data_IF_397854751287
#
_entry.id   IF_397854751287
#
_cell.length_a   1.000
_cell.length_b   1.000
_cell.length_c   1.000
_cell.angle_alpha   90.00
_cell.angle_beta   90.00
_cell.angle_gamma   90.00
#
_symmetry.space_group_name_H-M   'P 1'
#
loop_
_entity.id
_entity.type
_entity.pdbx_description
1 polymer ?
#
# COMPACT_ATOMS: atom_id res chain seq x y z
N UNK A 1 27.41 -6.41 -23.71
CA UNK A 1 26.28 -6.09 -22.28
C UNK A 1 24.85 -6.72 -22.45
N UNK A 2 24.92 -7.55 -20.85
CA UNK A 2 23.95 -8.86 -21.18
C UNK A 2 22.59 -7.71 -20.56
N UNK A 3 21.37 -7.77 -21.06
CA UNK A 3 20.35 -7.20 -20.90
C UNK A 3 19.14 -7.91 -20.11
N UNK A 4 19.44 -9.19 -19.55
CA UNK A 4 19.08 -9.99 -18.88
C UNK A 4 19.70 -10.02 -17.34
N UNK A 5 18.74 -10.75 -16.63
CA UNK A 5 19.23 -11.32 -15.34
C UNK A 5 19.50 -12.35 -14.96
N UNK A 6 20.45 -13.06 -14.03
CA UNK A 6 21.48 -14.02 -13.98
C UNK A 6 20.49 -14.96 -13.83
N UNK A 7 21.03 -16.38 -13.82
CA UNK A 7 20.93 -17.92 -13.97
C UNK A 7 19.98 -17.73 -12.27
N UNK A 8 20.43 -17.17 -11.43
CA UNK A 8 19.68 -17.56 -9.79
C UNK A 8 18.39 -16.49 -10.16
N UNK A 9 18.77 -15.11 -10.21
CA UNK A 9 17.11 -14.70 -10.16
C UNK A 9 16.15 -15.43 -11.52
N UNK A 10 16.69 -15.98 -12.65
CA UNK A 10 15.94 -16.45 -13.46
C UNK A 10 15.11 -17.70 -13.23
N UNK A 11 16.24 -18.46 -12.41
CA UNK A 11 15.35 -19.81 -11.99
C UNK A 11 14.38 -19.33 -10.16
N UNK A 12 14.59 -18.41 -9.93
CA UNK A 12 13.68 -17.85 -9.05
C UNK A 12 11.95 -17.10 -9.55
N UNK A 13 12.51 -16.58 -10.77
CA UNK A 13 11.34 -16.27 -11.91
C UNK A 13 10.62 -17.14 -11.79
N UNK A 14 11.20 -18.34 -13.02
CA UNK A 14 10.37 -19.65 -12.90
C UNK A 14 9.60 -20.62 -12.09
N UNK A 15 10.26 -20.33 -10.62
CA UNK A 15 9.71 -20.99 -9.82
C UNK A 15 8.66 -20.33 -9.07
N UNK A 16 8.80 -18.88 -9.00
CA UNK A 16 7.74 -18.26 -8.74
C UNK A 16 6.33 -18.60 -9.97
N UNK A 17 6.63 -18.40 -10.57
CA UNK A 17 5.39 -18.42 -12.15
C UNK A 17 4.91 -20.06 -12.11
N UNK A 18 5.51 -20.56 -11.72
CA UNK A 18 5.10 -21.83 -11.53
C UNK A 18 4.12 -22.37 -10.43
N UNK A 19 4.79 -21.43 -9.36
CA UNK A 19 3.65 -21.45 -8.05
C UNK A 19 2.08 -20.73 -8.31
N UNK A 20 2.65 -19.44 -9.47
CA UNK A 20 1.50 -18.62 -9.53
C UNK A 20 0.45 -19.29 -10.11
N UNK A 21 0.72 -19.98 -11.34
CA UNK A 21 0.08 -21.00 -12.56
C UNK A 21 -0.60 -22.30 -11.05
N UNK A 22 -0.28 -22.94 -10.52
CA UNK A 22 -0.42 -24.15 -9.89
C UNK A 22 -1.57 -23.45 -9.17
N UNK A 23 -1.75 -22.01 -7.89
CA UNK A 23 -2.58 -21.43 -6.91
C UNK A 23 -3.22 -20.31 -7.09
N UNK A 24 -3.24 -19.35 -8.45
CA UNK A 24 -3.88 -18.64 -8.74
C UNK A 24 -5.12 -18.55 -8.57
N UNK A 25 -6.36 -17.98 -7.00
CA UNK A 25 -7.31 -18.08 -7.38
C UNK A 25 -8.53 -18.09 -8.35
N UNK A 26 -9.39 -18.95 -8.65
CA UNK A 26 -10.30 -18.89 -9.45
C UNK A 26 -10.65 -17.52 -9.38
N UNK A 27 -10.80 -16.83 -10.90
CA UNK A 27 -11.59 -15.69 -11.50
C UNK A 27 -12.54 -15.54 -10.94
N UNK A 28 -13.70 -16.54 -10.75
CA UNK A 28 -14.66 -16.44 -10.36
C UNK A 28 -15.37 -16.02 -8.81
N UNK A 29 -14.60 -16.75 -7.85
CA UNK A 29 -13.78 -15.76 -6.75
C UNK A 29 -13.43 -14.70 -6.50
N UNK A 30 -13.08 -14.12 -7.68
CA UNK A 30 -11.99 -12.26 -7.50
C UNK A 30 -13.12 -11.56 -7.53
N UNK A 31 -14.78 -11.98 -8.22
CA UNK A 31 -15.89 -11.14 -8.54
C UNK A 31 -16.15 -10.51 -6.91
N UNK A 32 -16.04 -10.83 -6.04
CA UNK A 32 -16.39 -10.61 -4.64
C UNK A 32 -15.32 -9.56 -4.38
N UNK A 33 -15.80 -8.03 -3.89
CA UNK A 33 -14.69 -7.04 -3.73
C UNK A 33 -15.19 -6.51 -2.49
N UNK A 34 -13.83 -6.42 -1.54
CA UNK A 34 -13.96 -6.21 -0.43
C UNK A 34 -14.59 -4.88 -0.11
N UNK A 35 -15.30 -4.26 0.96
CA UNK A 35 -16.20 -2.86 1.11
C UNK A 35 -15.19 -2.09 1.92
N UNK A 36 -13.65 -2.42 2.15
CA UNK A 36 -12.55 -1.76 2.75
C UNK A 36 -11.59 -2.49 2.76
N UNK A 37 -10.11 -1.56 3.05
CA UNK A 37 -9.05 -2.30 2.92
C UNK A 37 -8.76 -2.86 4.00
N UNK A 38 -9.85 -3.67 4.75
CA UNK A 38 -9.52 -4.27 6.36
C UNK A 38 -10.48 -5.61 6.25
N UNK A 39 -11.67 -4.97 5.32
CA UNK A 39 -12.88 -6.42 4.64
C UNK A 39 -12.09 -7.42 4.02
N UNK A 40 -11.15 -8.30 4.33
CA UNK A 40 -10.70 -9.60 3.29
C UNK A 40 -11.16 -10.31 3.11
N UNK A 41 -12.05 -10.38 1.79
CA UNK A 41 -12.73 -12.09 1.31
C UNK A 41 -12.46 -13.11 2.15
N UNK A 42 -12.97 -14.44 2.02
CA UNK A 42 -12.30 -15.66 2.34
C UNK A 42 -11.14 -16.13 1.46
N UNK A 43 -11.92 -16.12 0.25
CA UNK A 43 -10.44 -16.86 -0.79
C UNK A 43 -9.11 -15.71 -0.89
N UNK A 44 -9.30 -15.01 -0.21
CA UNK A 44 -8.49 -14.04 -0.57
C UNK A 44 -7.24 -13.94 1.02
N UNK A 45 -8.09 -14.36 2.20
CA UNK A 45 -7.69 -14.60 3.11
C UNK A 45 -6.81 -15.75 2.83
N UNK A 46 -7.23 -16.86 2.76
CA UNK A 46 -6.81 -18.15 2.51
C UNK A 46 -5.23 -17.88 1.25
N UNK A 47 -5.48 -17.17 0.26
CA UNK A 47 -4.72 -17.22 -0.69
C UNK A 47 -3.43 -15.90 -0.39
N UNK A 48 -3.48 -15.68 0.92
CA UNK A 48 -2.23 -14.63 1.68
C UNK A 48 -2.18 -15.85 2.84
N UNK A 49 -2.50 -16.97 3.26
CA UNK A 49 -2.38 -17.20 3.95
C UNK A 49 -1.18 -18.54 3.19
N UNK A 50 -1.56 -19.05 2.24
CA UNK A 50 -1.07 -20.10 1.32
C UNK A 50 0.45 -19.68 0.72
N UNK A 51 -0.01 -17.99 0.63
CA UNK A 51 1.54 -17.23 -0.18
C UNK A 51 2.59 -17.42 1.13
N UNK A 52 2.20 -16.68 2.41
CA UNK A 52 2.63 -16.84 3.72
C UNK A 52 3.78 -18.19 3.89
N UNK A 53 2.73 -19.30 4.03
CA UNK A 53 3.12 -20.74 4.18
C UNK A 53 4.09 -21.87 3.23
N UNK A 54 4.36 -21.02 1.97
CA UNK A 54 5.07 -21.41 0.63
C UNK A 54 6.08 -20.11 0.68
N UNK A 55 5.93 -19.19 1.78
CA UNK A 55 7.48 -18.32 1.38
C UNK A 55 6.97 -17.19 0.64
N UNK A 56 5.99 -17.04 -0.21
CA UNK A 56 6.00 -15.96 -1.52
C UNK A 56 5.60 -14.96 -1.24
N UNK A 57 4.70 -14.54 0.40
CA UNK A 57 4.06 -13.55 0.67
C UNK A 57 5.23 -12.16 0.85
N UNK A 58 5.74 -12.84 1.42
CA UNK A 58 6.87 -11.48 1.53
C UNK A 58 8.66 -12.05 1.12
N UNK A 59 9.07 -12.23 -0.21
CA UNK A 59 10.23 -12.98 -0.09
C UNK A 59 11.62 -12.80 0.33
N UNK A 60 11.76 -11.57 0.31
CA UNK A 60 13.31 -10.48 1.08
C UNK A 60 12.74 -11.30 2.98
N UNK A 61 12.00 -11.86 3.14
CA UNK A 61 11.89 -12.01 4.88
C UNK A 61 12.42 -13.50 4.87
N UNK A 62 13.02 -14.00 5.99
CA UNK A 62 13.00 -15.11 6.53
C UNK A 62 11.96 -16.01 6.27
N UNK A 63 12.04 -17.18 6.13
CA UNK A 63 10.93 -18.41 6.04
C UNK A 63 10.01 -18.57 6.93
N UNK A 64 10.32 -17.95 8.67
CA UNK A 64 9.36 -18.16 9.35
C UNK A 64 8.63 -16.81 9.39
N UNK A 65 8.68 -15.90 8.50
CA UNK A 65 7.90 -14.60 8.04
C UNK A 65 7.45 -15.24 7.09
N UNK A 66 7.18 -16.23 6.22
CA UNK A 66 6.81 -16.20 4.84
C UNK A 66 7.34 -15.53 3.94
N UNK A 67 8.94 -15.46 3.84
CA UNK A 67 9.86 -15.13 3.01
C UNK A 67 10.88 -16.63 2.32
N UNK A 68 11.71 -16.25 1.63
CA UNK A 68 12.95 -17.24 1.15
C UNK A 68 14.51 -16.60 1.01
N UNK A 69 14.38 -15.52 1.76
CA UNK A 69 15.32 -14.82 2.24
C UNK A 69 16.17 -14.03 0.34
N UNK A 70 14.76 -13.69 -0.11
CA UNK A 70 15.64 -13.29 -1.43
C UNK A 70 16.15 -11.97 -1.37
N UNK A 71 16.97 -11.91 -2.45
CA UNK A 71 17.80 -10.48 -2.29
C UNK A 71 17.00 -9.56 -3.40
N UNK A 72 17.25 -8.36 -3.69
CA UNK A 72 16.67 -7.22 -4.35
C UNK A 72 16.52 -7.44 -5.53
N UNK A 73 16.91 -8.36 -6.14
CA UNK A 73 16.64 -8.49 -8.12
C UNK A 73 15.37 -9.71 -7.89
N UNK A 74 15.69 -10.65 -6.87
CA UNK A 74 14.85 -11.54 -7.09
C UNK A 74 13.31 -11.21 -6.41
N UNK A 75 13.65 -9.97 -5.43
CA UNK A 75 12.21 -9.48 -5.31
C UNK A 75 11.43 -8.39 -6.33
N UNK A 76 12.75 -7.95 -7.11
CA UNK A 76 12.41 -6.81 -8.42
C UNK A 76 11.22 -8.07 -9.23
N UNK A 77 11.98 -8.90 -9.54
CA UNK A 77 11.15 -10.25 -10.56
C UNK A 77 10.09 -10.78 -9.72
N UNK A 78 9.83 -10.92 -8.35
CA UNK A 78 8.55 -11.02 -7.65
C UNK A 78 7.55 -10.22 -8.22
N UNK A 79 7.68 -8.34 -7.84
CA UNK A 79 7.17 -7.42 -8.20
C UNK A 79 6.35 -7.29 -9.67
N UNK A 80 7.19 -7.94 -10.46
CA UNK A 80 7.13 -7.30 -12.04
C UNK A 80 6.53 -8.63 -12.53
N UNK A 81 6.25 -9.73 -11.82
CA UNK A 81 5.43 -11.28 -12.06
C UNK A 81 3.91 -10.74 -11.60
N UNK A 82 4.01 -10.25 -10.70
CA UNK A 82 2.50 -10.42 -10.08
C UNK A 82 1.93 -9.10 -10.40
N UNK A 83 2.43 -8.05 -11.03
CA UNK A 83 2.30 -6.87 -11.87
C UNK A 83 1.68 -7.19 -13.03
N UNK A 84 2.76 -7.88 -13.74
CA UNK A 84 1.91 -8.28 -14.95
C UNK A 84 1.00 -9.12 -15.13
N UNK A 85 0.38 -10.12 -14.03
CA UNK A 85 -0.59 -11.09 -13.87
C UNK A 85 -1.76 -10.45 -13.14
N UNK A 86 -1.63 -9.30 -12.82
CA UNK A 86 -2.55 -8.69 -11.90
C UNK A 86 -3.08 -9.24 -10.35
N UNK A 87 -1.66 -9.53 -9.48
CA UNK A 87 -2.24 -10.72 -8.64
C UNK A 87 -2.04 -9.33 -7.12
N UNK A 88 -2.74 -9.84 -6.56
CA UNK A 88 -2.99 -8.89 -5.31
C UNK A 88 -2.69 -10.02 -4.51
N UNK A 89 -1.49 -9.71 -3.58
CA UNK A 89 -1.22 -10.49 -2.76
C UNK A 89 -1.54 -10.03 -1.30
N UNK A 90 -2.05 -9.24 -0.86
CA UNK A 90 -3.05 -8.47 0.39
C UNK A 90 -4.15 -7.41 -0.07
N UNK A 91 -5.53 -7.83 0.56
CA UNK A 91 -6.43 -7.05 0.38
C UNK A 91 -6.52 -5.73 1.97
N UNK A 92 -5.31 -5.88 2.50
CA UNK A 92 -4.89 -5.01 4.26
C UNK A 92 -3.53 -4.76 3.71
N UNK A 93 -2.99 -3.75 2.52
CA UNK A 93 -2.03 -3.25 2.29
C UNK A 93 -1.19 -2.40 3.36
N UNK A 94 -2.07 -2.26 4.39
CA UNK A 94 -1.53 -0.85 5.50
C UNK A 94 -0.68 -1.72 6.56
N UNK A 95 -1.57 -2.71 6.83
CA UNK A 95 -1.45 -4.11 7.52
C UNK A 95 -0.35 -4.82 7.39
N UNK A 96 -0.54 -5.44 5.82
CA UNK A 96 0.78 -6.12 5.32
C UNK A 96 2.16 -5.62 5.12
N UNK A 97 1.92 -4.50 4.68
CA UNK A 97 3.43 -3.46 4.02
C UNK A 97 3.78 -2.34 4.89
N UNK A 98 3.02 -2.10 6.45
CA UNK A 98 3.02 -1.07 6.89
C UNK A 98 3.22 -1.53 8.81
N UNK A 99 2.40 -1.78 9.40
CA UNK A 99 2.03 -2.65 10.43
C UNK A 99 3.02 -3.59 10.55
N UNK A 100 2.50 -4.46 9.75
CA UNK A 100 3.71 -6.01 10.19
C UNK A 100 5.14 -5.74 9.80
N UNK A 101 5.18 -4.55 8.88
CA UNK A 101 6.84 -4.61 8.52
C UNK A 101 7.13 -3.71 10.07
N UNK A 102 6.73 -2.51 10.37
CA UNK A 102 7.43 -2.18 11.60
C UNK A 102 7.14 -2.72 12.68
N UNK A 103 6.55 -3.77 13.08
CA UNK A 103 6.62 -4.64 14.37
C UNK A 103 7.35 -5.69 14.00
N UNK A 104 7.67 -6.11 12.63
CA UNK A 104 8.89 -7.10 12.27
C UNK A 104 10.31 -6.06 12.39
N UNK A 105 10.42 -4.58 12.47
CA UNK A 105 11.40 -4.15 12.23
C UNK A 105 11.77 -3.75 13.55
N UNK A 106 11.14 -3.22 14.52
CA UNK A 106 11.09 -2.69 15.75
C UNK A 106 10.52 -3.15 16.79
N UNK A 107 9.27 -4.28 16.74
CA UNK A 107 9.18 -5.08 18.05
C UNK A 107 9.90 -6.17 18.49
N UNK A 108 9.59 -6.44 19.34
CA UNK A 108 9.97 -7.40 20.16
C UNK A 108 9.41 -8.90 19.27
N UNK A 109 10.04 -10.42 20.62
CA UNK A 109 9.83 -11.43 19.24
C UNK A 109 8.19 -11.96 19.78
N UNK A 110 7.64 -11.43 21.02
CA UNK A 110 6.10 -11.80 21.72
C UNK A 110 4.91 -10.68 20.60
N UNK A 111 5.73 -9.50 20.29
CA UNK A 111 4.73 -8.59 19.33
C UNK A 111 5.12 -9.08 18.07
N UNK A 112 5.78 -9.60 17.47
CA UNK A 112 5.96 -10.39 16.12
C UNK A 112 4.87 -11.72 16.07
N UNK A 113 5.02 -12.73 17.11
CA UNK A 113 4.18 -13.35 17.03
C UNK A 113 2.84 -13.06 17.53
N UNK A 114 2.31 -12.11 17.81
CA UNK A 114 1.25 -11.62 18.55
C UNK A 114 0.66 -11.02 17.71
N UNK A 115 1.24 -10.38 16.85
CA UNK A 115 0.47 -9.48 15.34
C UNK A 115 1.09 -9.58 14.32
N UNK A 116 2.66 -9.24 13.99
CA UNK A 116 3.15 -9.75 13.00
C UNK A 116 3.05 -10.58 11.98
N UNK A 117 2.78 -11.72 12.88
CA UNK A 117 2.34 -12.91 12.23
C UNK A 117 1.04 -13.10 11.37
N UNK A 118 0.33 -12.90 12.53
CA UNK A 118 -1.13 -13.02 12.40
C UNK A 118 -1.81 -12.67 10.94
N UNK A 119 -1.23 -10.97 10.94
CA UNK A 119 -1.16 -10.12 10.10
C UNK A 119 -1.02 -10.52 8.89
N UNK A 120 0.40 -11.25 8.62
CA UNK A 120 0.54 -11.46 7.43
C UNK A 120 0.66 -12.47 7.13
N UNK A 121 -0.35 -13.59 8.08
CA UNK A 121 -1.02 -14.74 7.65
C UNK A 121 -2.70 -14.28 7.02
N UNK A 122 -3.48 -13.07 7.34
CA UNK A 122 -4.42 -12.59 6.66
C UNK A 122 -5.45 -13.31 7.86
N UNK A 123 -5.11 -13.81 9.71
CA UNK A 123 -5.97 -14.11 10.74
C UNK A 123 -6.51 -13.23 10.97
N UNK A 124 -5.70 -12.01 11.17
CA UNK A 124 -6.03 -10.86 11.95
C UNK A 124 -5.65 -9.25 10.85
N UNK A 125 -6.25 -8.38 10.70
CA UNK A 125 -6.36 -7.16 9.64
C UNK A 125 -5.68 -6.13 10.71
N UNK A 126 -5.23 -4.79 10.32
CA UNK A 126 -5.03 -3.77 10.84
C UNK A 126 -4.95 -1.99 10.03
N UNK A 127 -4.61 -1.68 10.59
CA UNK A 127 -4.72 0.15 10.09
C UNK A 127 -4.12 0.92 11.00
N UNK A 128 -3.68 2.06 10.01
CA UNK A 128 -2.55 2.85 10.57
C UNK A 128 -3.02 4.17 10.85
N UNK A 129 -2.86 4.20 11.82
CA UNK A 129 -3.15 5.86 12.42
C UNK A 129 -2.42 6.70 12.64
N UNK A 130 -2.11 7.46 11.75
CA UNK A 130 -0.56 8.74 11.32
C UNK A 130 -1.55 10.13 11.66
N UNK A 131 -1.97 10.46 10.58
CA UNK A 131 -2.65 11.74 10.45
C UNK A 131 -3.91 12.26 11.33
N UNK A 132 -3.71 13.28 11.64
CA UNK A 132 -4.68 14.03 12.49
C UNK A 132 -5.20 15.26 11.74
N UNK A 133 -6.81 15.80 12.04
CA UNK A 133 -6.88 16.91 11.41
C UNK A 133 -6.27 18.10 11.06
N UNK A 134 -5.27 18.26 12.23
CA UNK A 134 -4.76 19.17 11.75
C UNK A 134 -2.98 18.60 11.41
N UNK A 135 -3.06 17.73 11.37
CA UNK A 135 -1.35 17.11 11.08
C UNK A 135 -1.44 15.70 10.36
N UNK A 136 -1.15 16.36 9.04
CA UNK A 136 -1.02 15.40 7.78
C UNK A 136 0.01 15.81 7.02
N UNK A 137 0.71 16.04 6.10
CA UNK A 137 1.99 16.45 5.79
C UNK A 137 2.80 16.81 7.04
N UNK A 138 2.75 17.76 7.97
CA UNK A 138 3.27 17.84 9.03
C UNK A 138 3.19 16.95 10.47
N UNK A 139 2.67 15.56 9.79
CA UNK A 139 2.73 14.65 10.90
C UNK A 139 3.65 14.97 12.42
N UNK A 140 4.72 15.30 12.39
CA UNK A 140 5.52 15.57 14.00
C UNK A 140 4.96 17.02 14.62
N UNK A 141 3.41 17.21 13.98
CA UNK A 141 2.45 18.23 15.12
C UNK A 141 1.62 17.42 15.64
N UNK A 142 1.59 15.78 15.31
CA UNK A 142 0.51 15.68 16.16
C UNK A 142 0.28 15.45 18.03
N UNK A 143 -0.96 15.67 17.80
CA UNK A 143 -1.30 15.75 19.26
C UNK A 143 -1.96 14.90 19.62
N UNK A 144 -2.61 13.77 19.73
CA UNK A 144 -3.09 12.73 20.22
C UNK A 144 -2.49 12.21 21.15
N UNK A 145 -2.41 11.94 22.46
CA UNK A 145 -1.29 12.13 23.10
C UNK A 145 -1.49 10.59 24.07
N UNK A 146 -0.55 10.13 24.43
CA UNK A 146 -0.60 8.99 25.30
C UNK A 146 0.58 9.24 26.73
N UNK A 147 -0.26 9.27 28.00
CA UNK A 147 0.23 9.65 29.12
C UNK A 147 0.73 8.15 29.96
N UNK A 148 1.80 7.85 30.36
CA UNK A 148 1.89 6.96 31.13
C UNK A 148 0.99 6.56 32.48
N UNK A 149 0.04 5.47 32.38
CA UNK A 149 0.02 5.11 33.91
C UNK A 149 -0.24 3.81 34.40
N UNK A 150 0.63 3.89 35.23
CA UNK A 150 1.42 2.45 35.83
C UNK A 150 1.53 1.58 34.51
N UNK A 151 1.34 0.33 34.23
CA UNK A 151 1.83 -0.72 33.22
C UNK A 151 0.96 -0.19 32.15
N UNK A 152 0.02 0.92 32.24
CA UNK A 152 -0.24 1.34 30.55
C UNK A 152 -0.46 3.10 30.33
N UNK A 153 -0.57 3.16 28.88
CA UNK A 153 -0.76 4.55 28.50
C UNK A 153 -2.22 4.43 28.60
N UNK A 154 -2.66 6.07 28.98
CA UNK A 154 -4.19 6.59 29.00
C UNK A 154 -4.14 7.40 27.08
N UNK A 155 -4.88 6.90 26.24
CA UNK A 155 -4.76 7.60 25.33
C UNK A 155 -5.85 8.42 25.21
N UNK A 156 -5.55 9.85 24.67
CA UNK A 156 -6.53 10.39 24.15
C UNK A 156 -6.01 11.63 22.69
N UNK A 157 -7.22 11.45 21.89
CA UNK A 157 -7.13 12.51 20.66
C UNK A 157 -7.86 11.98 19.65
N UNK A 158 -7.60 12.04 18.25
CA UNK A 158 -8.50 12.12 17.31
C UNK A 158 -7.10 11.34 16.01
N UNK A 159 -7.52 10.57 15.37
CA UNK A 159 -7.10 10.39 13.88
C UNK A 159 -7.96 10.34 12.76
N UNK A 160 -7.46 10.66 11.64
CA UNK A 160 -8.90 10.62 10.56
C UNK A 160 -7.72 10.23 9.52
N UNK A 161 -8.40 9.97 8.01
CA UNK A 161 -8.10 9.51 6.79
C UNK A 161 -7.01 7.47 7.35
N UNK A 162 -7.93 7.00 8.47
CA UNK A 162 -7.42 5.72 8.75
C UNK A 162 -8.64 4.45 7.89
N UNK A 163 -7.90 4.02 7.07
CA UNK A 163 -7.83 3.24 5.88
C UNK A 163 -8.55 1.69 7.05
N UNK A 164 -9.90 1.66 6.36
CA UNK A 164 -10.32 0.60 6.89
C UNK A 164 -10.48 0.26 8.75
N UNK A 165 -10.34 1.33 9.05
CA UNK A 165 -9.81 1.18 10.70
C UNK A 165 -11.46 1.00 11.29
N UNK A 166 -12.46 0.64 10.68
CA UNK A 166 -13.48 -0.01 11.39
C UNK A 166 -13.51 -1.67 11.35
N UNK A 167 -13.03 -2.22 10.11
CA UNK A 167 -12.87 -3.72 10.02
C UNK A 167 -11.45 -3.80 10.26
N UNK A 168 -10.53 -3.06 10.88
CA UNK A 168 -9.27 -3.47 11.70
C UNK A 168 -9.48 -4.19 12.64
N UNK A 169 -8.71 -5.19 12.94
CA UNK A 169 -8.71 -5.92 14.17
C UNK A 169 -7.76 -5.40 15.37
N UNK A 170 -6.58 -4.45 14.76
CA UNK A 170 -5.64 -3.46 15.21
C UNK A 170 -5.06 -2.72 14.71
N UNK A 171 -5.16 -1.40 15.21
CA UNK A 171 -4.27 -0.04 14.92
C UNK A 171 -2.76 0.14 15.12
N UNK A 172 -1.91 0.45 14.22
CA UNK A 172 -0.83 1.00 15.07
C UNK A 172 -0.55 2.62 14.51
N UNK A 173 -0.51 3.07 15.86
CA UNK A 173 -1.06 4.50 16.35
C UNK A 173 0.19 5.03 16.54
N UNK A 174 0.20 6.41 16.21
CA UNK A 174 1.88 7.42 16.07
C UNK A 174 0.55 8.43 17.30
N UNK A 175 1.41 8.46 18.61
CA UNK A 175 1.04 9.65 19.70
C UNK A 175 2.28 10.27 20.45
N UNK A 176 1.90 11.25 20.77
CA UNK A 176 2.59 12.24 21.54
C UNK A 176 2.79 11.91 23.25
N UNK A 177 3.94 10.93 23.33
CA UNK A 177 4.38 10.40 24.55
C UNK A 177 5.25 11.91 25.57
N UNK A 178 5.95 12.87 24.74
CA UNK A 178 6.36 14.01 25.58
C UNK A 178 6.16 15.27 24.65
N UNK A 179 5.18 15.90 25.11
CA UNK A 179 5.15 17.15 24.79
C UNK A 179 6.01 18.35 25.06
N UNK A 180 6.66 17.99 25.85
CA UNK A 180 8.09 18.92 26.08
C UNK A 180 8.95 19.04 25.17
N UNK A 181 9.18 17.60 24.64
CA UNK A 181 10.28 17.52 23.55
C UNK A 181 10.31 18.35 21.81
N UNK A 182 11.45 18.22 21.54
CA UNK A 182 11.43 18.74 20.16
C UNK A 182 10.42 17.92 19.38
N UNK A 183 9.53 18.47 18.28
CA UNK A 183 8.25 17.76 17.69
C UNK A 183 8.91 16.41 17.18
N UNK A 184 9.96 15.62 16.66
CA UNK A 184 9.92 15.00 16.23
C UNK A 184 10.96 13.31 17.30
N UNK A 185 10.99 14.31 18.40
CA UNK A 185 11.42 13.51 19.73
C UNK A 185 10.83 12.72 20.44
N UNK A 186 9.26 13.25 20.59
CA UNK A 186 8.10 12.69 21.65
C UNK A 186 7.18 12.21 21.15
N UNK A 187 7.58 11.63 20.00
CA UNK A 187 6.13 10.80 19.40
C UNK A 187 7.02 8.90 19.57
N UNK A 188 5.69 8.14 20.18
CA UNK A 188 6.10 6.63 20.26
C UNK A 188 5.12 6.26 19.05
N UNK A 189 5.03 4.68 18.81
CA UNK A 189 4.18 4.02 18.20
C UNK A 189 3.74 3.18 19.47
N UNK A 190 2.35 3.12 19.39
CA UNK A 190 1.29 1.93 20.14
C UNK A 190 0.48 1.16 19.20
N UNK A 191 0.79 -0.45 19.10
CA UNK A 191 -0.70 -1.27 19.15
C UNK A 191 -1.90 -1.07 20.10
N UNK A 192 -2.89 -0.41 19.04
CA UNK A 192 -4.47 -0.66 20.00
C UNK A 192 -5.16 -1.75 19.68
N UNK A 193 -5.94 -2.49 20.34
CA UNK A 193 -6.57 -3.65 20.01
C UNK A 193 -8.12 -2.68 19.43
N UNK A 194 -8.71 -2.87 18.57
CA UNK A 194 -9.91 -2.37 18.16
C UNK A 194 -11.07 -2.59 19.16
N UNK A 195 -11.51 -3.46 20.02
CA UNK A 195 -12.33 -3.68 20.91
C UNK A 195 -11.92 -3.07 22.21
N UNK A 196 -10.66 -2.30 22.31
CA UNK A 196 -10.45 -1.73 23.75
C UNK A 196 -11.26 -0.04 23.82
N UNK A 197 -12.27 -0.30 25.01
CA UNK A 197 -13.23 0.37 25.72
C UNK A 197 -12.43 1.80 25.63
N UNK A 198 -13.36 2.99 24.93
CA UNK A 198 -13.51 4.08 24.58
C UNK A 198 -13.06 4.58 23.08
N UNK A 199 -12.71 3.67 22.42
CA UNK A 199 -12.04 3.44 20.71
C UNK A 199 -13.42 3.49 19.92
N UNK A 200 -13.33 4.67 19.14
CA UNK A 200 -14.71 4.85 18.35
C UNK A 200 -14.30 5.68 17.51
N UNK A 201 -14.57 4.60 15.80
CA UNK A 201 -14.27 4.41 14.41
C UNK A 201 -15.34 4.92 13.80
N UNK A 202 -15.10 5.90 12.80
CA UNK A 202 -16.57 6.34 12.20
C UNK A 202 -15.96 6.82 10.91
N UNK A 203 -16.72 5.49 10.23
CA UNK A 203 -16.13 5.23 8.65
C UNK A 203 -16.63 6.59 8.34
N UNK A 204 -16.45 7.07 6.66
CA UNK A 204 -17.00 8.04 5.97
C UNK A 204 -16.26 8.24 4.46
N UNK A 205 -17.93 8.06 3.49
CA UNK A 205 -17.60 8.06 2.42
C UNK A 205 -16.35 8.73 1.65
N UNK A 206 -15.70 8.83 0.73
CA UNK A 206 -14.77 9.16 -0.17
C UNK A 206 -15.50 9.81 -1.62
N UNK A 207 -14.71 10.40 -2.53
CA UNK A 207 -15.43 11.02 -3.85
C UNK A 207 -16.06 9.75 -4.96
N UNK A 208 -15.25 8.93 -4.42
CA UNK A 208 -15.82 7.87 -5.40
C UNK A 208 -17.57 7.34 -4.88
N UNK A 209 -17.90 7.76 -4.13
CA UNK A 209 -19.26 7.60 -4.01
C UNK A 209 -20.02 7.10 -2.62
N UNK A 210 -21.21 7.17 -2.28
CA UNK A 210 -21.97 6.85 -1.17
C UNK A 210 -21.29 5.23 -0.04
N UNK A 211 -21.00 4.15 -1.31
CA UNK A 211 -20.53 3.02 -0.93
C UNK A 211 -18.99 2.72 -0.71
N UNK A 212 -18.64 3.98 -1.79
CA UNK A 212 -16.79 4.07 -1.03
C UNK A 212 -16.36 4.27 0.38
N UNK A 213 -16.33 3.56 0.92
CA UNK A 213 -16.56 3.94 2.92
C UNK A 213 -14.96 3.10 3.11
N UNK A 214 -13.59 3.53 3.24
CA UNK A 214 -12.81 3.18 3.53
C UNK A 214 -11.93 3.91 4.82
N UNK A 215 -12.18 5.34 5.00
CA UNK A 215 -11.50 6.05 5.12
C UNK A 215 -12.08 6.10 6.94
N UNK A 216 -11.54 6.46 7.72
CA UNK A 216 -12.07 6.68 9.12
C UNK A 216 -11.57 8.00 10.01
N UNK A 217 -12.91 8.09 10.67
CA UNK A 217 -12.39 9.22 11.77
C UNK A 217 -11.97 7.97 13.15
N UNK A 218 -11.06 8.23 13.97
CA UNK A 218 -10.48 7.37 14.97
C UNK A 218 -10.82 8.31 16.43
N UNK A 219 -11.45 8.33 17.50
CA UNK A 219 -11.62 9.06 18.52
C UNK A 219 -11.20 7.93 19.84
N UNK A 220 -10.04 8.39 20.29
CA UNK A 220 -9.64 7.96 21.71
C UNK A 220 -9.95 9.00 23.00
N UNK A 221 -10.94 7.87 23.52
CA UNK A 221 -11.26 8.83 25.05
C UNK A 221 -10.72 8.13 26.46
N UNK A 222 -9.91 8.35 26.62
CA UNK A 222 -9.48 7.41 27.54
C UNK A 222 -8.89 6.13 27.77
N UNK A 223 -8.51 5.82 26.35
CA UNK A 223 -8.33 4.86 25.99
C UNK A 223 -7.55 4.06 26.87
N UNK A 224 -6.73 3.00 27.29
CA UNK A 224 -6.17 2.31 28.24
C UNK A 224 -5.60 1.12 27.04
N UNK A 225 -4.18 1.26 26.76
CA UNK A 225 -3.15 0.47 26.18
C UNK A 225 -2.07 0.07 26.77
N UNK A 226 -2.14 -1.18 26.77
CA UNK A 226 -0.55 -1.90 27.56
C UNK A 226 0.39 -1.24 27.09
N UNK A 227 1.41 -1.40 28.25
CA UNK A 227 2.52 -0.69 28.10
C UNK A 227 3.53 -1.39 26.98
N UNK A 228 3.57 -2.80 27.56
CA UNK A 228 4.17 -4.10 26.34
C UNK A 228 3.39 -3.85 24.78
N UNK A 229 2.55 -2.94 24.43
CA UNK A 229 2.30 -2.55 23.27
C UNK A 229 3.01 -1.45 22.72
N UNK A 230 3.84 -1.35 23.12
CA UNK A 230 4.59 0.05 23.14
C UNK A 230 5.75 -0.39 21.99
N UNK A 231 5.71 -0.15 20.70
CA UNK A 231 6.72 -0.92 19.30
C UNK A 231 8.10 0.66 19.93
N UNK A 232 9.26 -0.77 19.70
CA UNK A 232 10.25 -0.02 19.84
C UNK A 232 10.39 0.68 21.54
N UNK A 233 11.53 1.46 21.27
CA UNK A 233 11.64 2.39 21.93
C UNK A 233 10.98 3.22 22.84
N UNK A 234 10.19 4.30 23.86
CA UNK A 234 9.27 5.40 23.98
C UNK A 234 10.05 6.62 23.62
N UNK A 235 9.16 7.16 23.07
CA UNK A 235 9.58 8.34 21.81
C UNK A 235 10.40 8.11 20.42
N UNK A 236 10.47 7.18 20.34
CA UNK A 236 10.82 6.73 19.00
C UNK A 236 10.36 5.98 17.72
N UNK A 237 8.97 6.98 18.06
CA UNK A 237 7.91 6.66 16.91
C UNK A 237 8.14 7.38 15.37
N UNK A 238 8.85 8.65 15.53
CA UNK A 238 9.59 9.25 14.50
C UNK A 238 10.24 8.43 13.76
N UNK A 239 11.31 7.36 14.40
CA UNK A 239 12.39 6.88 13.51
C UNK A 239 11.51 5.61 13.07
N UNK A 240 10.64 4.93 13.78
CA UNK A 240 9.65 3.61 13.15
C UNK A 240 8.68 4.69 12.05
N UNK A 241 8.27 5.33 12.24
CA UNK A 241 7.37 5.82 11.16
C UNK A 241 8.59 6.36 9.79
N UNK A 242 9.27 6.80 9.43
CA UNK A 242 10.25 7.20 8.69
C UNK A 242 11.17 5.74 8.21
N UNK A 243 11.18 4.52 8.87
CA UNK A 243 11.48 3.42 8.29
C UNK A 243 10.61 2.00 7.79
N UNK A 244 9.28 2.52 8.26
CA UNK A 244 8.20 1.82 7.46
C UNK A 244 7.81 2.30 6.30
N UNK A 245 8.17 3.47 6.04
CA UNK A 245 7.79 4.23 4.82
C UNK A 245 8.99 3.79 4.10
N UNK A 246 10.24 3.82 4.56
CA UNK A 246 11.34 3.69 3.64
C UNK A 246 11.42 2.51 2.83
N UNK A 247 10.79 1.00 3.47
CA UNK A 247 10.82 -0.38 3.09
C UNK A 247 9.35 -0.53 2.06
N UNK A 248 8.55 0.33 2.17
CA UNK A 248 7.77 0.31 1.13
C UNK A 248 8.38 1.18 -0.16
N UNK A 249 8.45 2.62 0.16
CA UNK A 249 9.49 3.30 -1.70
C UNK A 249 10.25 2.32 -2.01
N UNK A 250 11.30 1.44 -1.16
CA UNK A 250 12.27 0.68 -2.16
C UNK A 250 12.22 0.46 -3.33
N UNK A 251 10.95 -0.22 -3.47
CA UNK A 251 10.24 -0.84 -4.76
C UNK A 251 9.14 -0.45 -5.71
N UNK A 252 8.63 0.62 -4.90
CA UNK A 252 7.24 1.13 -5.27
C UNK A 252 7.35 1.87 -7.04
N UNK A 253 8.82 1.78 -7.25
CA UNK A 253 9.19 2.33 -8.76
C UNK A 253 8.60 1.15 -10.12
N UNK A 254 8.63 -0.34 -9.28
CA UNK A 254 8.12 -1.15 -9.77
C UNK A 254 6.70 -1.22 -10.13
N UNK A 255 5.81 -0.78 -9.01
CA UNK A 255 4.37 -1.44 -9.13
C UNK A 255 3.62 0.35 -9.80
N UNK A 256 4.78 1.73 -10.06
CA UNK A 256 4.41 2.66 -10.50
C UNK A 256 4.53 2.28 -12.13
N UNK A 257 5.56 1.68 -12.39
CA UNK A 257 5.58 1.38 -14.39
C UNK A 257 4.75 0.51 -14.41
N UNK A 258 4.15 -0.48 -13.43
CA UNK A 258 3.70 -1.31 -14.10
C UNK A 258 2.35 -1.19 -13.81
N UNK A 259 1.47 -0.71 -13.10
CA UNK A 259 0.42 -0.31 -12.69
C UNK A 259 -0.04 0.97 -14.00
N UNK A 260 1.02 1.88 -14.35
CA UNK A 260 0.96 2.72 -15.91
C UNK A 260 0.86 1.78 -17.03
N UNK A 261 1.43 0.89 -16.75
CA UNK A 261 1.76 0.17 -18.23
C UNK A 261 0.49 -0.39 -18.81
N UNK A 262 -0.28 -1.08 -17.33
CA UNK A 262 -1.75 -1.58 -17.19
C UNK A 262 -2.93 -0.59 -17.81
N UNK A 263 -2.60 0.51 -17.36
CA UNK A 263 -3.77 2.04 -17.51
C UNK A 263 -3.57 1.89 -18.85
N UNK A 264 -2.15 2.11 -19.55
CA UNK A 264 -1.78 2.44 -21.36
C UNK A 264 -2.40 0.85 -22.05
N UNK A 265 -2.52 -0.11 -21.25
CA UNK A 265 -3.06 -1.24 -22.12
C UNK A 265 -4.41 -0.80 -22.11
N UNK A 266 -5.10 -0.60 -21.06
CA UNK A 266 -6.29 -0.65 -20.68
C UNK A 266 -7.14 0.47 -22.23
N UNK A 267 -6.55 2.07 -21.92
CA UNK A 267 -6.57 2.78 -22.38
C UNK A 267 -6.31 2.56 -24.00
N UNK A 268 -5.95 2.46 -24.82
CA UNK A 268 -5.12 1.48 -26.16
C UNK A 268 -6.36 0.99 -26.25
N UNK A 269 -6.81 0.06 -25.56
CA UNK A 269 -7.93 -1.05 -26.19
C UNK A 269 -9.55 -0.28 -25.93
N UNK A 270 -9.62 0.30 -25.50
CA UNK A 270 -10.86 1.43 -25.20
C UNK A 270 -10.86 2.58 -26.48
N UNK A 271 -9.95 3.11 -26.61
CA UNK A 271 -9.45 4.09 -27.62
C UNK A 271 -9.70 3.22 -29.30
N UNK A 272 -9.14 2.05 -29.14
CA UNK A 272 -9.23 1.18 -30.13
C UNK A 272 -10.63 1.19 -31.03
N UNK A 273 -10.29 1.65 -32.54
CA UNK A 273 -11.62 2.00 -33.04
C UNK A 273 -12.61 3.21 -33.11
N UNK A 274 -12.39 4.11 -32.33
CA UNK A 274 -13.02 5.35 -31.87
C UNK A 274 -12.64 6.48 -32.73
N UNK A 275 -12.92 7.41 -32.95
CA UNK A 275 -12.04 8.71 -33.79
C UNK A 275 -11.05 9.13 -33.12
N UNK A 276 -10.91 9.15 -31.10
CA UNK A 276 -9.91 9.40 -30.97
C UNK A 276 -8.20 8.33 -31.46
N UNK A 277 -8.80 7.41 -31.65
CA UNK A 277 -7.27 6.57 -32.01
C UNK A 277 -6.57 7.03 -33.05
N UNK A 278 -7.08 8.14 -33.98
CA UNK A 278 -6.27 8.68 -34.85
C UNK A 278 -5.83 10.79 -34.50
N UNK A 279 -5.97 10.67 -33.59
CA UNK A 279 -6.43 11.94 -33.26
C UNK A 279 -4.50 12.25 -32.52
N UNK A 280 -3.75 13.16 -33.39
CA UNK A 280 -3.05 13.43 -32.95
C UNK A 280 -2.28 13.78 -31.81
N UNK A 281 -2.96 14.47 -31.09
CA UNK A 281 -3.32 15.06 -29.47
C UNK A 281 -2.97 13.83 -28.33
N UNK A 282 -4.39 12.97 -28.81
CA UNK A 282 -4.53 11.80 -28.15
C UNK A 282 -3.48 10.79 -28.23
N UNK A 283 -2.79 10.97 -29.58
CA UNK A 283 -1.22 9.98 -29.83
C UNK A 283 -0.31 10.66 -28.79
N UNK A 284 -0.45 11.85 -29.60
CA UNK A 284 0.91 12.65 -28.29
C UNK A 284 0.93 12.30 -27.15
N UNK A 285 -0.21 12.73 -26.24
CA UNK A 285 -0.21 12.42 -25.04
C UNK A 285 -0.08 11.14 -24.21
N UNK A 286 -0.29 10.16 -25.05
CA UNK A 286 0.00 8.23 -25.25
C UNK A 286 1.36 7.85 -25.44
N UNK A 287 1.99 8.96 -26.13
CA UNK A 287 3.24 8.85 -26.44
C UNK A 287 4.55 9.34 -24.72
N UNK A 288 3.79 9.97 -24.26
CA UNK A 288 4.62 10.72 -23.36
C UNK A 288 4.14 9.97 -21.99
N UNK A 289 3.08 9.48 -21.82
CA UNK A 289 2.84 8.44 -20.54
C UNK A 289 3.36 7.29 -20.88
N UNK A 290 4.11 6.58 -22.07
CA UNK A 290 4.73 5.93 -22.80
C UNK A 290 6.18 5.69 -22.20
N UNK A 291 6.45 7.00 -22.34
CA UNK A 291 8.02 8.00 -22.33
C UNK A 291 8.25 7.36 -20.71
N UNK A 292 7.10 8.10 -20.19
CA UNK A 292 7.18 8.40 -18.35
C UNK A 292 7.16 7.00 -17.59
N UNK A 293 6.50 5.66 -18.22
CA UNK A 293 6.67 4.58 -17.95
C UNK A 293 8.08 3.77 -17.86
N UNK A 294 8.68 4.25 -19.19
CA UNK A 294 10.01 3.42 -19.05
C UNK A 294 10.99 4.59 -18.57
N UNK A 295 10.75 5.72 -18.44
CA UNK A 295 11.86 6.87 -17.41
C UNK A 295 11.52 6.10 -15.90
N UNK A 296 10.53 6.19 -15.45
CA UNK A 296 10.26 5.58 -14.18
C UNK A 296 10.74 3.65 -13.80
N UNK A 297 10.72 3.45 -14.79
CA UNK A 297 11.41 1.73 -15.10
C UNK A 297 13.08 2.24 -14.87
N UNK A 298 13.72 3.11 -16.38
CA UNK A 298 15.39 3.37 -15.58
C UNK A 298 15.58 4.30 -14.81
N UNK A 299 15.09 4.65 -14.11
CA UNK A 299 15.42 5.31 -12.89
C UNK A 299 15.48 4.33 -11.93
N UNK A 300 14.41 3.49 -11.87
CA UNK A 300 14.74 2.77 -11.05
C UNK A 300 15.54 1.57 -10.35
N UNK A 301 16.27 1.44 -11.59
CA UNK A 301 16.99 0.23 -12.25
C UNK A 301 18.20 1.18 -11.87
N UNK A 302 18.45 1.93 -11.87
CA UNK A 302 19.51 3.10 -11.44
C UNK A 302 19.52 3.56 -9.53
N UNK A 303 18.46 3.53 -9.26
CA UNK A 303 17.95 3.08 -8.23
C UNK A 303 18.38 2.38 -7.10
N UNK A 304 18.23 0.82 -7.89
CA UNK A 304 18.63 -0.16 -7.52
C UNK A 304 20.52 -0.76 -7.17
N UNK A 305 21.06 -0.18 -8.75
CA UNK A 305 22.35 -0.06 -8.49
C UNK A 305 23.24 0.67 -7.61
N UNK A 306 22.16 1.75 -7.28
CA UNK A 306 23.11 2.65 -6.25
C UNK A 306 22.81 1.71 -4.92
N UNK A 307 21.63 1.48 -4.82
CA UNK A 307 21.87 0.30 -3.26
C UNK A 307 22.29 -0.88 -3.35
N UNK A 308 22.54 -1.69 -4.19
CA UNK A 308 23.42 -2.91 -4.01
C UNK A 308 24.86 -2.12 -4.06
N UNK A 309 25.39 -0.85 -4.06
CA UNK A 309 26.54 -0.54 -3.74
C UNK A 309 26.33 0.68 -2.41
N UNK A 310 25.59 0.22 -1.54
CA UNK A 310 25.72 0.73 -0.38
C UNK A 310 24.97 2.39 -0.73
N UNK A 311 24.86 3.15 -1.41
CA UNK A 311 24.40 4.19 -1.89
C UNK A 311 22.77 4.69 -1.61
N UNK A 312 22.34 5.69 -0.74
CA UNK A 312 21.13 6.25 -0.64
C UNK A 312 20.58 7.03 -1.55
N UNK A 313 19.97 6.41 -2.56
CA UNK A 313 19.56 6.45 -3.87
C UNK A 313 18.66 8.07 -4.00
N UNK A 314 18.72 9.58 -4.35
CA UNK A 314 17.49 10.48 -3.81
C UNK A 314 16.94 9.80 -5.29
N UNK A 315 16.60 9.54 -6.17
CA UNK A 315 15.97 8.76 -7.08
C UNK A 315 14.54 8.54 -6.27
N UNK A 316 14.14 8.16 -5.17
CA UNK A 316 12.94 7.31 -4.96
C UNK A 316 12.04 8.59 -4.56
N UNK A 317 12.32 9.65 -4.39
CA UNK A 317 11.34 10.86 -4.25
C UNK A 317 10.71 11.51 -5.17
N UNK A 318 11.48 11.38 -6.86
CA UNK A 318 11.13 11.59 -8.07
C UNK A 318 10.40 10.78 -8.33
N UNK A 319 10.66 9.51 -8.28
CA UNK A 319 10.23 8.40 -8.62
C UNK A 319 8.50 8.12 -8.02
N UNK A 320 8.60 8.42 -6.55
CA UNK A 320 7.08 8.76 -6.36
C UNK A 320 5.93 9.67 -6.86
N UNK A 321 6.48 10.99 -7.55
CA UNK A 321 6.38 12.07 -7.80
C UNK A 321 6.20 11.86 -8.89
N UNK A 322 6.82 11.38 -10.32
CA UNK A 322 6.26 10.94 -11.28
C UNK A 322 5.27 10.11 -11.89
N UNK A 323 5.66 8.98 -10.63
CA UNK A 323 4.50 7.73 -11.22
C UNK A 323 3.07 8.20 -10.67
N UNK A 324 2.96 9.15 -9.72
CA UNK A 324 1.20 9.71 -9.30
C UNK A 324 1.01 10.59 -10.69
N UNK A 325 1.60 11.22 -10.67
CA UNK A 325 1.45 12.39 -11.87
C UNK A 325 1.31 11.91 -13.22
N UNK A 326 2.02 11.44 -13.94
CA UNK A 326 1.88 10.27 -15.17
C UNK A 326 0.52 9.10 -15.04
N UNK A 327 -0.30 8.47 -13.61
CA UNK A 327 -1.25 8.11 -13.98
C UNK A 327 -2.56 9.07 -13.48
N UNK A 328 -2.28 10.28 -13.22
CA UNK A 328 -3.08 11.18 -12.89
C UNK A 328 -3.52 11.93 -14.63
N UNK A 329 -2.40 12.20 -15.20
CA UNK A 329 -2.69 12.64 -16.59
C UNK A 329 -2.83 11.58 -17.62
N UNK A 330 -2.73 10.50 -17.42
CA UNK A 330 -3.39 9.08 -18.32
C UNK A 330 -4.70 8.95 -18.10
N UNK A 331 -4.86 9.78 -16.82
CA UNK A 331 -6.54 9.26 -16.44
C UNK A 331 -7.59 10.32 -17.00
N UNK A 332 -6.74 11.66 -16.82
CA UNK A 332 -7.32 12.41 -17.36
C UNK A 332 -7.79 12.81 -18.69
N UNK A 333 -6.73 12.45 -19.52
CA UNK A 333 -6.44 12.35 -21.15
C UNK A 333 -7.62 11.11 -21.47
N UNK A 334 -7.95 10.26 -20.78
CA UNK A 334 -9.23 9.11 -20.84
C UNK A 334 -10.63 9.66 -20.74
N UNK A 335 -10.28 10.51 -19.43
CA UNK A 335 -11.83 11.53 -19.15
C UNK A 335 -12.08 12.70 -20.44
N UNK A 336 -10.98 13.24 -21.02
CA UNK A 336 -11.49 14.18 -22.21
C UNK A 336 -11.53 13.26 -23.21
N UNK A 337 -11.11 12.51 -23.86
CA UNK A 337 -11.41 11.74 -24.30
C UNK A 337 -12.45 10.93 -25.37
N UNK A 338 -12.68 10.11 -23.64
CA UNK A 338 -14.16 9.32 -23.19
C UNK A 338 -15.47 10.46 -23.33
N UNK A 339 -15.05 11.51 -22.55
CA UNK A 339 -16.42 12.52 -22.22
C UNK A 339 -17.15 12.20 -21.12
N UNK A 340 -18.59 12.14 -21.54
CA UNK A 340 -19.55 11.60 -20.80
C UNK A 340 -20.02 10.19 -20.63
N UNK A 341 -18.93 9.57 -21.69
CA UNK A 341 -19.28 7.44 -21.50
C UNK A 341 -18.04 7.48 -20.31
N UNK A 342 -17.15 7.87 -20.03
CA UNK A 342 -16.17 7.97 -18.73
C UNK A 342 -16.98 8.04 -17.65
N UNK A 343 -18.00 8.82 -17.58
CA UNK A 343 -18.86 9.21 -15.92
C UNK A 343 -20.01 7.82 -15.90
N UNK A 344 -20.04 6.61 -16.94
CA UNK A 344 -20.24 5.83 -16.83
C UNK A 344 -19.77 4.97 -15.89
N UNK A 345 -20.55 4.44 -14.67
CA UNK A 345 -20.06 3.69 -13.62
C UNK A 345 -20.38 1.88 -14.08
N UNK A 346 -21.58 1.95 -14.54
CA UNK A 346 -22.43 0.51 -14.91
C UNK A 346 -21.09 -0.75 -15.81
N UNK A 347 -20.42 0.17 -16.34
CA UNK A 347 -19.28 -0.97 -17.17
C UNK A 347 -18.74 -2.08 -16.30
N UNK A 348 -18.89 -3.43 -16.98
CA UNK A 348 -18.81 -4.52 -16.32
C UNK A 348 -17.36 -4.67 -15.80
N UNK A 349 -17.16 -4.48 -14.72
CA UNK A 349 -15.95 -4.55 -13.92
C UNK A 349 -15.50 -5.74 -13.81
N UNK A 350 -15.05 -6.58 -14.82
CA UNK A 350 -13.83 -7.50 -15.21
C UNK A 350 -12.64 -7.28 -14.87
N UNK A 351 -12.57 -5.99 -15.28
CA UNK A 351 -11.71 -5.40 -15.16
C UNK A 351 -10.77 -5.70 -13.35
N UNK A 352 -9.66 -6.44 -13.41
CA UNK A 352 -8.60 -6.81 -12.68
C UNK A 352 -8.11 -5.70 -11.69
N UNK A 353 -7.99 -6.51 -10.64
CA UNK A 353 -7.37 -5.80 -9.18
C UNK A 353 -5.95 -5.18 -9.86
N UNK A 354 -5.43 -4.20 -10.32
CA UNK A 354 -3.87 -4.15 -10.16
C UNK A 354 -4.22 -2.93 -8.61
N UNK A 355 -3.29 -3.55 -7.70
CA UNK A 355 -2.75 -2.88 -6.53
C UNK A 355 -3.55 -1.28 -6.20
N UNK A 356 -3.62 -1.45 -4.63
CA UNK A 356 -4.02 -0.28 -3.94
C UNK A 356 -4.72 0.72 -4.57
N UNK A 357 -4.46 1.24 -5.85
CA UNK A 357 -5.19 2.15 -6.64
C UNK A 357 -6.68 1.83 -7.07
N UNK A 358 -6.91 0.37 -7.06
CA UNK A 358 -8.35 -0.04 -8.20
C UNK A 358 -8.68 -0.86 -7.47
N UNK A 359 -9.33 -0.64 -6.20
CA UNK A 359 -10.46 -1.31 -5.50
C UNK A 359 -11.78 -1.59 -6.36
N UNK A 360 -11.27 -1.85 -7.70
CA UNK A 360 -12.66 -2.15 -8.54
C UNK A 360 -12.44 -0.91 -8.94
N UNK A 361 -12.10 0.33 -9.49
CA UNK A 361 -12.30 1.19 -10.04
C UNK A 361 -12.68 0.83 -11.47
N UNK A 362 -13.70 1.20 -11.99
CA UNK A 362 -14.88 0.44 -12.85
C UNK A 362 -14.73 1.29 -14.29
N UNK A 363 -14.28 2.73 -13.97
CA UNK A 363 -14.27 4.04 -14.96
C UNK A 363 -13.41 4.58 -14.57
N UNK A 364 -12.86 5.04 -15.81
CA UNK A 364 -11.64 6.53 -15.93
C UNK A 364 -12.40 7.50 -14.90
N UNK A 365 -13.70 7.83 -14.74
CA UNK A 365 -13.90 8.65 -13.41
C UNK A 365 -13.50 8.34 -12.17
N UNK A 366 -13.33 7.23 -11.76
CA UNK A 366 -13.10 7.22 -10.27
C UNK A 366 -11.52 6.71 -10.83
N UNK A 367 -10.64 6.06 -11.69
CA UNK A 367 -9.66 5.98 -11.89
C UNK A 367 -8.76 7.38 -11.72
N UNK A 368 -9.43 8.33 -12.15
CA UNK A 368 -9.25 10.05 -12.00
C UNK A 368 -8.88 10.69 -10.87
N UNK A 369 -10.29 10.02 -9.70
CA UNK A 369 -10.41 10.50 -8.78
C UNK A 369 -9.95 10.42 -7.76
N UNK A 370 -9.15 8.68 -7.98
CA UNK A 370 -8.31 7.80 -6.94
C UNK A 370 -7.12 8.68 -6.91
N UNK A 371 -6.53 9.07 -8.69
CA UNK A 371 -4.81 9.58 -8.70
C UNK A 371 -4.44 10.40 -7.86
N UNK A 372 -5.40 11.18 -7.02
CA UNK A 372 -5.12 12.44 -6.36
C UNK A 372 -4.99 12.17 -5.32
N UNK A 373 -5.20 10.92 -4.52
CA UNK A 373 -4.31 10.37 -3.13
C UNK A 373 -3.35 10.23 -3.76
N UNK A 374 -2.75 9.68 -4.68
CA UNK A 374 -1.26 9.20 -5.13
C UNK A 374 -0.63 10.60 -5.40
N UNK A 375 -0.77 11.59 -5.80
CA UNK A 375 -0.41 13.36 -5.39
C UNK A 375 -0.50 13.62 -4.17
N UNK A 376 -0.81 13.45 -3.58
CA UNK A 376 -1.42 13.97 -1.87
C UNK A 376 -0.53 13.24 -0.93
N UNK A 377 -0.90 11.78 -0.50
CA UNK A 377 -0.17 10.92 0.22
C UNK A 377 1.05 10.64 0.63
N UNK A 378 1.56 10.71 0.97
CA UNK A 378 3.18 9.93 0.62
C UNK A 378 4.62 10.44 0.93
#
# INVERSE_FOLDING_TARGET
>A
MRFGYDEKTEAFRDQLVAWLEANLPDPSLTAERPTSSADIPAWAREFQRQMFDDGWLSPTYPPELGGRNADLFEQMVYLEELGRRHVTRSFNPQGLGIVSASIVSFGNDEQIERWAVPIMRAEKTAALGMSEPGAGSDLASLTTRAVPDGDHFVVNGQKVWTSGAHDADVLLVFVRTDPDAPKHKGISALIVETDTPGLDRRPFPDLGGPDHVDFNEVFFDDVLVPSANLVGDLNDGWRICNGALAHERAMLWVMWSQSLDNMLDDALAELHGTPHADDDVVLDRLGRSIMDSHAIRLLGHRQLAKQQRGLVPAEQSILKLMGSEAQQDLAALMLESLGASALDQTVDSTLRFPYETDRGAVSWSDRYLFTFAGTISG
#
